data_IF_966211495463
#
_entry.id   IF_966211495463
#
_cell.length_a   1.000
_cell.length_b   1.000
_cell.length_c   1.000
_cell.angle_alpha   90.00
_cell.angle_beta   90.00
_cell.angle_gamma   90.00
#
_symmetry.space_group_name_H-M   'P 1'
#
loop_
_entity.id
_entity.type
_entity.pdbx_description
1 polymer ?
#
# COMPACT_ATOMS: atom_id res chain seq x y z
N UNK A 1 3.65 -14.14 -16.33
CA UNK A 1 4.35 -14.39 -17.13
C UNK A 1 3.73 -15.98 -17.53
N UNK A 2 3.70 -16.93 -16.59
CA UNK A 2 3.49 -18.29 -16.97
C UNK A 2 2.25 -18.94 -18.18
N UNK A 3 0.99 -18.12 -18.06
CA UNK A 3 0.29 -18.61 -18.93
C UNK A 3 0.77 -18.46 -20.39
N UNK A 4 1.22 -17.39 -20.78
CA UNK A 4 1.67 -16.89 -22.07
C UNK A 4 2.46 -18.19 -22.88
N UNK A 5 3.62 -18.55 -22.01
CA UNK A 5 4.22 -19.65 -21.59
C UNK A 5 4.05 -20.78 -22.30
N UNK A 6 2.90 -21.36 -21.36
CA UNK A 6 1.83 -22.09 -21.38
C UNK A 6 1.48 -22.68 -22.50
N UNK A 7 0.73 -21.70 -22.99
CA UNK A 7 0.52 -21.70 -24.69
C UNK A 7 0.76 -22.24 -25.54
N UNK A 8 2.08 -22.51 -25.57
CA UNK A 8 2.62 -23.28 -26.58
C UNK A 8 3.40 -24.78 -25.88
N UNK A 9 3.03 -25.09 -25.01
CA UNK A 9 3.37 -26.27 -25.16
C UNK A 9 3.05 -27.40 -25.91
N UNK A 10 3.72 -27.85 -25.89
CA UNK A 10 3.65 -29.49 -26.82
C UNK A 10 2.50 -30.26 -26.60
N UNK A 11 2.66 -30.74 -25.32
CA UNK A 11 1.20 -31.38 -24.46
C UNK A 11 -0.20 -29.98 -24.39
N UNK A 12 -1.12 -30.81 -24.68
CA UNK A 12 -2.43 -30.17 -24.83
C UNK A 12 -2.45 -29.80 -23.18
N UNK A 13 -2.54 -31.20 -22.57
CA UNK A 13 -2.83 -30.90 -21.40
C UNK A 13 -2.56 -29.75 -20.16
N UNK A 14 -1.06 -29.43 -20.43
CA UNK A 14 0.22 -28.49 -20.42
C UNK A 14 -0.81 -26.76 -20.23
N UNK A 15 -1.24 -26.63 -21.95
CA UNK A 15 -1.93 -25.38 -22.01
C UNK A 15 -3.05 -25.20 -20.95
N UNK A 16 -2.70 -23.56 -20.54
CA UNK A 16 -3.65 -22.97 -20.08
C UNK A 16 -5.32 -23.33 -20.50
N UNK A 17 -6.36 -23.21 -19.75
CA UNK A 17 -7.35 -23.05 -20.02
C UNK A 17 -8.17 -21.80 -20.17
N UNK A 18 -9.50 -21.59 -21.29
CA UNK A 18 -9.77 -20.51 -21.23
C UNK A 18 -10.45 -19.97 -19.45
N UNK A 19 -10.46 -20.13 -18.64
CA UNK A 19 -11.21 -19.69 -16.97
C UNK A 19 -9.44 -19.71 -16.62
N UNK A 20 -8.31 -20.16 -16.52
CA UNK A 20 -7.03 -19.74 -16.29
C UNK A 20 -6.82 -18.07 -16.92
N UNK A 21 -7.11 -18.10 -18.85
CA UNK A 21 -6.71 -17.33 -19.20
C UNK A 21 -7.67 -16.22 -18.55
N UNK A 22 -9.30 -16.32 -18.26
CA UNK A 22 -9.69 -15.18 -17.70
C UNK A 22 -9.39 -14.85 -16.64
N UNK A 23 -8.92 -15.24 -15.58
CA UNK A 23 -8.60 -14.89 -14.26
C UNK A 23 -7.47 -14.38 -14.34
N UNK A 24 -6.12 -14.40 -15.31
CA UNK A 24 -4.83 -14.47 -15.42
C UNK A 24 -5.35 -12.50 -15.78
N UNK A 25 -6.38 -12.54 -17.18
CA UNK A 25 -6.51 -11.25 -17.35
C UNK A 25 -7.04 -10.20 -16.60
N UNK A 26 -7.99 -10.94 -15.81
CA UNK A 26 -8.65 -9.42 -14.79
C UNK A 26 -7.80 -8.89 -13.96
N UNK A 27 -7.06 -10.35 -13.51
CA UNK A 27 -5.88 -10.00 -12.18
C UNK A 27 -4.75 -8.99 -12.91
N UNK A 28 -4.67 -8.98 -14.46
CA UNK A 28 -4.03 -7.37 -14.64
C UNK A 28 -4.68 -5.93 -14.98
N UNK A 29 -5.68 -6.24 -15.19
CA UNK A 29 -7.05 -4.79 -15.44
C UNK A 29 -7.01 -4.23 -14.27
N UNK A 30 -7.06 -5.42 -12.89
CA UNK A 30 -7.22 -4.91 -11.75
C UNK A 30 -6.03 -4.07 -11.18
N UNK A 31 -4.71 -4.46 -11.78
CA UNK A 31 -3.80 -3.40 -11.62
C UNK A 31 -3.34 -2.28 -12.28
N UNK A 32 -4.41 -1.99 -13.62
CA UNK A 32 -3.88 -0.86 -14.19
C UNK A 32 -4.58 0.63 -13.24
N UNK A 33 -3.31 1.21 -13.45
CA UNK A 33 -3.54 2.67 -12.69
C UNK A 33 -3.33 3.87 -13.31
N UNK A 34 -3.83 5.25 -13.36
CA UNK A 34 -3.72 6.11 -14.25
C UNK A 34 -2.95 7.30 -13.56
N UNK A 35 -1.34 7.54 -13.67
CA UNK A 35 -0.75 8.89 -13.93
C UNK A 35 -1.28 10.07 -13.16
N UNK A 36 -1.03 10.00 -11.53
CA UNK A 36 -1.87 11.51 -10.99
C UNK A 36 -1.36 12.81 -11.68
N UNK A 37 -0.13 12.59 -12.46
CA UNK A 37 0.69 13.65 -13.03
C UNK A 37 0.10 14.23 -14.52
N UNK A 38 0.39 12.90 -15.54
CA UNK A 38 0.00 12.94 -16.94
C UNK A 38 -0.80 12.32 -17.23
N UNK A 39 -1.70 11.51 -16.30
CA UNK A 39 -3.61 10.65 -16.61
C UNK A 39 -2.93 9.78 -17.28
N UNK A 40 -2.00 9.04 -18.16
CA UNK A 40 -1.95 8.32 -18.88
C UNK A 40 -1.60 6.92 -18.06
N UNK A 41 -2.56 6.03 -18.59
CA UNK A 41 -2.62 4.71 -17.84
C UNK A 41 -1.55 3.35 -18.06
N UNK A 42 -1.43 2.57 -17.12
CA UNK A 42 -0.18 1.94 -16.84
C UNK A 42 -0.60 0.65 -15.51
N UNK A 43 0.11 -0.16 -16.14
CA UNK A 43 0.16 -1.62 -15.49
C UNK A 43 0.95 -1.17 -14.46
N UNK A 44 0.60 -1.41 -12.64
CA UNK A 44 1.32 -0.85 -11.86
C UNK A 44 2.00 -2.40 -11.39
N UNK A 45 3.18 -2.60 -11.18
CA UNK A 45 3.74 -3.32 -9.99
C UNK A 45 4.26 -3.05 -8.79
N UNK A 46 4.41 -3.32 -7.79
CA UNK A 46 5.25 -3.15 -6.24
C UNK A 46 6.48 -2.17 -6.18
N UNK A 47 7.12 -2.39 -7.77
CA UNK A 47 8.64 -1.86 -7.45
C UNK A 47 8.45 -0.55 -8.37
N UNK A 48 7.21 0.28 -8.98
CA UNK A 48 7.30 1.10 -9.67
C UNK A 48 6.96 2.39 -9.00
N UNK A 49 8.05 3.12 -8.58
CA UNK A 49 8.19 4.24 -7.99
C UNK A 49 8.13 5.40 -8.96
N UNK A 50 7.86 5.40 -10.06
CA UNK A 50 7.77 6.40 -11.16
C UNK A 50 6.75 6.33 -11.70
N UNK A 51 5.84 7.24 -13.11
CA UNK A 51 5.28 6.68 -13.84
C UNK A 51 6.34 6.06 -14.96
N UNK A 52 5.69 5.36 -15.98
CA UNK A 52 6.82 4.81 -17.15
C UNK A 52 6.61 5.05 -18.41
N UNK A 53 5.79 6.08 -18.45
CA UNK A 53 4.95 6.91 -19.47
C UNK A 53 6.23 8.81 -19.28
N UNK A 54 5.78 9.02 -17.86
CA UNK A 54 6.14 11.00 -18.22
C UNK A 54 7.40 10.86 -17.54
N UNK A 55 7.73 9.40 -17.02
CA UNK A 55 9.23 9.22 -16.27
C UNK A 55 8.95 10.63 -14.91
N UNK A 56 7.77 11.20 -14.64
CA UNK A 56 7.75 11.53 -13.00
C UNK A 56 7.70 11.31 -11.97
N UNK A 57 8.71 11.24 -10.64
CA UNK A 57 8.27 10.42 -9.86
C UNK A 57 6.75 10.65 -9.49
N UNK A 58 5.87 9.14 -8.58
CA UNK A 58 4.48 9.42 -7.88
C UNK A 58 4.81 10.69 -6.68
N UNK A 59 3.52 11.26 -6.09
CA UNK A 59 4.09 11.89 -5.04
C UNK A 59 4.25 11.25 -3.49
N UNK A 60 5.06 11.56 -3.09
CA UNK A 60 5.50 10.86 -1.67
C UNK A 60 4.57 11.38 -0.79
N UNK A 61 3.15 10.57 0.07
CA UNK A 61 2.55 10.74 1.17
C UNK A 61 3.94 10.62 2.75
N UNK A 62 3.44 11.70 3.64
CA UNK A 62 4.46 11.63 4.96
C UNK A 62 3.32 11.10 5.71
N UNK A 63 3.98 11.03 6.95
CA UNK A 63 3.45 10.47 8.09
C UNK A 63 3.67 11.67 9.56
N UNK A 64 3.19 12.54 9.89
CA UNK A 64 2.95 13.30 10.99
C UNK A 64 2.72 13.15 12.19
N UNK A 65 3.52 12.66 13.30
CA UNK A 65 3.41 11.88 14.30
C UNK A 65 2.74 13.09 15.49
N UNK A 66 1.61 13.16 16.07
CA UNK A 66 1.29 14.37 16.64
C UNK A 66 1.43 14.57 17.66
N UNK A 67 2.23 13.83 18.92
CA UNK A 67 2.30 14.10 20.21
C UNK A 67 3.85 14.56 19.81
N UNK A 68 4.49 13.94 19.17
CA UNK A 68 6.29 14.58 19.21
C UNK A 68 6.78 15.05 18.04
N UNK A 69 5.82 15.11 17.04
CA UNK A 69 5.85 16.58 15.76
C UNK A 69 6.65 15.64 14.72
N UNK A 70 7.11 14.61 14.86
CA UNK A 70 8.17 13.52 14.16
C UNK A 70 7.20 13.59 12.27
N UNK A 71 8.22 13.67 11.70
CA UNK A 71 7.62 13.02 10.59
C UNK A 71 8.68 11.76 9.81
N UNK A 72 7.77 10.95 9.24
CA UNK A 72 7.90 9.50 8.85
C UNK A 72 7.25 10.15 7.57
N UNK A 73 8.81 9.94 6.05
CA UNK A 73 8.88 10.02 4.76
C UNK A 73 8.01 8.77 3.97
N UNK A 74 7.49 8.72 3.16
CA UNK A 74 7.18 7.55 2.55
C UNK A 74 7.75 7.41 1.25
N UNK A 75 8.90 7.59 1.25
CA UNK A 75 9.75 7.30 -0.07
C UNK A 75 10.23 6.28 -0.34
N UNK A 76 10.21 4.96 0.69
CA UNK A 76 10.48 3.72 0.53
C UNK A 76 9.71 2.73 -0.07
N UNK A 77 9.25 1.52 -0.32
CA UNK A 77 8.58 0.47 -0.87
C UNK A 77 8.16 0.22 0.28
N UNK A 78 8.48 0.08 1.28
CA UNK A 78 7.65 -0.13 2.52
C UNK A 78 8.65 0.36 3.76
N UNK A 79 7.73 1.40 4.46
CA UNK A 79 7.96 2.05 5.31
C UNK A 79 7.66 1.25 6.86
N UNK A 80 8.31 0.73 8.13
CA UNK A 80 7.89 0.23 8.88
C UNK A 80 7.35 1.32 10.11
N UNK A 81 6.75 1.64 10.57
CA UNK A 81 6.32 2.55 11.90
C UNK A 81 6.02 1.75 13.54
N UNK A 82 6.63 2.26 14.24
CA UNK A 82 6.91 1.46 14.94
C UNK A 82 6.69 2.11 16.32
N UNK A 83 7.26 1.85 17.69
CA UNK A 83 6.96 2.36 19.16
C UNK A 83 8.52 3.64 19.24
N UNK A 84 9.29 3.19 18.56
CA UNK A 84 10.77 4.36 18.15
C UNK A 84 10.13 5.49 17.51
N UNK A 85 9.56 5.37 16.65
CA UNK A 85 8.44 6.33 16.06
C UNK A 85 7.42 7.14 16.74
N UNK A 86 6.93 6.96 17.39
CA UNK A 86 5.39 7.27 18.68
C UNK A 86 5.78 7.23 19.52
N UNK A 87 6.98 8.01 20.26
CA UNK A 87 7.53 8.24 20.62
C UNK A 87 8.22 8.18 22.06
N UNK A 88 8.35 5.83 22.27
CA UNK A 88 8.10 5.40 23.23
C UNK A 88 7.19 4.34 23.60
N UNK A 89 5.81 5.07 23.00
CA UNK A 89 4.35 4.51 23.69
C UNK A 89 4.95 2.87 23.79
N UNK A 90 4.37 2.41 25.13
CA UNK A 90 3.78 1.29 24.96
C UNK A 90 2.66 -0.01 24.79
N UNK A 91 1.77 1.56 24.27
CA UNK A 91 0.92 0.89 23.46
C UNK A 91 0.91 0.61 22.24
N UNK A 92 2.54 1.02 21.50
CA UNK A 92 2.71 0.87 19.69
C UNK A 92 4.04 -0.17 20.14
N UNK A 93 3.65 -1.39 19.02
CA UNK A 93 4.65 -2.31 18.69
C UNK A 93 5.70 -1.75 18.33
N UNK A 94 7.19 -2.89 18.42
CA UNK A 94 8.53 -2.50 17.70
C UNK A 94 7.83 -2.18 16.82
N UNK A 95 7.01 -3.02 15.64
CA UNK A 95 6.59 -2.80 14.39
C UNK A 95 4.98 -2.61 14.42
N UNK A 96 4.15 -1.87 14.43
CA UNK A 96 3.03 -1.56 14.48
C UNK A 96 1.99 -1.05 13.45
N UNK A 97 3.02 -0.74 12.37
CA UNK A 97 2.34 -0.50 10.96
C UNK A 97 3.53 -0.80 9.74
N UNK A 98 3.41 -0.99 8.63
CA UNK A 98 3.56 -1.85 7.55
C UNK A 98 3.65 -0.50 6.29
N UNK A 99 3.69 0.64 5.82
CA UNK A 99 3.31 1.10 5.10
C UNK A 99 3.88 1.03 3.36
N UNK A 100 3.13 0.74 2.90
CA UNK A 100 3.67 0.16 1.61
C UNK A 100 3.59 0.87 0.22
N UNK A 101 4.24 0.99 -0.86
CA UNK A 101 4.14 2.04 -1.86
C UNK A 101 3.70 1.05 -3.14
N UNK A 102 2.45 0.79 -3.72
CA UNK A 102 1.87 0.37 -4.69
C UNK A 102 1.87 1.12 -5.97
N UNK A 103 2.60 1.16 -6.56
CA UNK A 103 2.57 1.68 -8.05
C UNK A 103 2.14 3.37 -7.23
N UNK A 104 1.39 4.52 -7.82
CA UNK A 104 1.11 5.73 -7.48
C UNK A 104 0.37 6.02 -6.14
N UNK A 105 -0.30 4.65 -5.28
CA UNK A 105 -0.74 4.78 -4.29
C UNK A 105 0.09 4.42 -2.97
N UNK A 106 -0.55 4.84 -1.91
CA UNK A 106 -0.09 4.20 -0.23
C UNK A 106 -1.05 3.64 -0.10
N UNK A 107 -0.45 2.33 0.78
CA UNK A 107 -1.50 1.43 1.96
C UNK A 107 -0.64 1.24 3.01
N UNK A 108 -1.84 0.92 4.48
CA UNK A 108 -1.25 0.69 5.43
C UNK A 108 -1.37 -0.90 5.97
N UNK A 109 -0.68 -1.31 6.53
CA UNK A 109 -0.74 -3.06 6.98
C UNK A 109 -0.91 -3.04 8.26
N UNK A 110 -1.53 -2.79 8.98
CA UNK A 110 -1.90 -2.74 10.81
C UNK A 110 -1.03 -4.36 10.85
N UNK A 111 0.01 -4.13 11.63
CA UNK A 111 0.49 -5.47 11.85
C UNK A 111 1.05 -6.00 13.48
N UNK A 112 0.70 -4.76 14.43
CA UNK A 112 1.11 -4.60 16.26
C UNK A 112 -0.18 -5.73 16.61
N UNK A 113 0.59 -5.84 18.05
CA UNK A 113 -0.27 -6.53 19.11
C UNK A 113 -1.86 -5.75 19.32
N UNK A 114 -1.79 -4.32 19.94
CA UNK A 114 -2.46 -3.44 19.80
C UNK A 114 -3.29 -2.82 18.44
N UNK A 115 -4.72 -2.63 18.02
CA UNK A 115 -4.96 -2.35 17.17
C UNK A 115 -4.22 -0.97 16.97
N UNK A 116 -4.52 -0.68 15.21
CA UNK A 116 -4.55 0.49 14.75
C UNK A 116 -5.64 1.17 14.50
N UNK A 117 -6.28 2.57 14.55
CA UNK A 117 -7.55 2.73 14.18
C UNK A 117 -7.37 4.07 12.87
N UNK A 118 -7.99 4.14 12.00
CA UNK A 118 -8.14 5.30 11.16
C UNK A 118 -9.06 5.93 11.79
N UNK A 119 -9.27 7.19 11.15
CA UNK A 119 -10.83 8.30 11.52
C UNK A 119 -11.17 8.25 10.25
N UNK A 120 -12.48 8.02 10.23
CA UNK A 120 -13.73 8.10 9.64
C UNK A 120 -14.64 9.16 10.08
N UNK A 121 -14.85 10.09 9.35
CA UNK A 121 -15.79 11.68 9.84
C UNK A 121 -15.24 12.12 11.43
N UNK A 122 -16.17 11.84 12.28
CA UNK A 122 -15.62 11.78 13.68
C UNK A 122 -15.69 10.77 14.60
N UNK A 123 -15.54 9.63 13.84
CA UNK A 123 -15.09 8.08 14.73
C UNK A 123 -13.89 7.47 14.16
N UNK A 124 -13.18 6.97 15.01
CA UNK A 124 -11.95 5.62 15.17
C UNK A 124 -12.66 4.64 14.75
N UNK A 125 -12.72 4.31 13.63
CA UNK A 125 -12.59 2.77 13.46
C UNK A 125 -11.39 2.15 13.67
N UNK A 126 -11.42 1.03 13.73
CA UNK A 126 -10.24 -0.39 14.10
C UNK A 126 -9.96 -0.80 12.30
N UNK A 127 -9.06 -1.33 12.36
CA UNK A 127 -8.17 -1.58 11.30
C UNK A 127 -8.32 -2.80 11.45
N UNK A 128 -8.53 -3.99 10.17
CA UNK A 128 -8.10 -5.39 10.87
C UNK A 128 -6.87 -5.78 10.50
N UNK A 129 -6.40 -6.65 11.60
CA UNK A 129 -5.07 -6.72 11.78
C UNK A 129 -4.71 -7.47 10.43
N UNK A 130 -3.40 -7.33 9.62
CA UNK A 130 -2.48 -7.84 8.68
C UNK A 130 -3.22 -7.52 7.33
N UNK A 131 -4.63 -6.72 6.79
CA UNK A 131 -5.05 -6.29 6.18
C UNK A 131 -4.40 -5.30 5.55
N UNK A 132 -4.27 -5.04 4.35
CA UNK A 132 -4.01 -4.01 3.57
C UNK A 132 -5.21 -2.50 3.42
N UNK A 133 -4.93 -1.44 3.59
CA UNK A 133 -6.14 -0.27 3.79
C UNK A 133 -5.63 0.92 2.91
N UNK A 134 -6.38 1.50 2.08
CA UNK A 134 -5.91 2.52 1.01
C UNK A 134 -5.96 3.78 1.94
N UNK A 135 -4.14 4.33 1.57
CA UNK A 135 -4.15 5.71 2.36
C UNK A 135 -4.02 6.79 1.84
N UNK A 136 -4.62 8.14 2.28
CA UNK A 136 -4.64 9.59 1.48
C UNK A 136 -4.22 10.39 2.16
N UNK A 137 -3.60 11.26 1.56
CA UNK A 137 -3.64 12.40 2.14
C UNK A 137 -4.42 13.38 3.10
N UNK A 138 -4.38 13.33 4.24
CA UNK A 138 -4.96 14.09 5.29
C UNK A 138 -6.09 12.90 5.97
N UNK A 139 -5.67 11.70 5.77
CA UNK A 139 -6.22 10.42 6.91
C UNK A 139 -5.71 10.92 8.18
N UNK A 140 -6.41 10.65 9.01
CA UNK A 140 -5.81 10.48 10.51
C UNK A 140 -6.00 8.94 10.91
N UNK A 141 -4.56 8.57 11.60
CA UNK A 141 -4.23 7.37 12.30
C UNK A 141 -4.44 7.87 13.90
N UNK A 142 -4.41 6.25 14.19
CA UNK A 142 -3.86 6.61 15.59
C UNK A 142 -3.29 4.98 15.59
N UNK A 143 -1.66 4.39 15.93
CA UNK A 143 -1.30 3.07 16.30
C UNK A 143 -0.99 3.22 17.99
N UNK A 144 -2.15 1.94 18.09
CA UNK A 144 -2.00 2.34 19.77
C UNK A 144 -2.93 3.46 20.27
N UNK A 145 -2.48 4.23 21.51
CA UNK A 145 -2.82 5.30 22.00
C UNK A 145 -1.77 6.98 21.05
N UNK A 146 -1.51 6.36 20.00
CA UNK A 146 -0.53 7.70 19.10
C UNK A 146 -1.13 8.42 18.20
N UNK A 147 -1.71 9.20 18.36
CA UNK A 147 -2.35 9.99 16.72
C UNK A 147 -1.18 10.19 15.93
N UNK A 148 -1.67 9.91 14.55
CA UNK A 148 -0.83 10.11 13.45
C UNK A 148 -1.67 11.00 12.20
N UNK A 149 -1.36 11.81 11.51
CA UNK A 149 -1.93 12.26 10.22
C UNK A 149 -1.47 12.09 9.21
N UNK A 150 -1.70 11.92 8.26
CA UNK A 150 -1.10 11.25 6.75
C UNK A 150 -1.03 12.79 6.01
N UNK A 151 -0.25 13.37 5.38
CA UNK A 151 0.54 14.73 4.46
C UNK A 151 0.64 14.41 2.93
#
# INVERSE_FOLDING_TARGET
MNLFRRSFALDRYERPTADEWNKGLLSVIEKIESCPICRESFVVDLSKKSCPICKKAFPHLKIRILNTNRIISLDQGAVQVGRSDCGGSRHVSSVHAVFKIIGPQVWVQPVGSNPTFQKKGRKWITLPNGELRYVKSGDAFRFGDVEAQIE
#
